data_IF_373721755204
#
_entry.id   IF_373721755204
#
_cell.length_a   1.000
_cell.length_b   1.000
_cell.length_c   1.000
_cell.angle_alpha   90.00
_cell.angle_beta   90.00
_cell.angle_gamma   90.00
#
_symmetry.space_group_name_H-M   'P 1'
#
loop_
_entity.id
_entity.type
_entity.pdbx_description
1 polymer ?
#
# COMPACT_ATOMS: atom_id res chain seq x y z
N UNK A 1 12.44 3.18 -8.49
CA UNK A 1 11.54 2.79 -7.77
C UNK A 1 10.43 2.45 -7.81
N UNK A 2 9.70 3.18 -8.57
CA UNK A 2 8.21 2.57 -9.07
C UNK A 2 8.00 0.94 -10.04
N UNK A 3 9.21 0.88 -10.38
CA UNK A 3 9.18 -0.95 -10.86
C UNK A 3 9.15 -2.17 -9.85
N UNK A 4 9.89 -1.61 -8.35
CA UNK A 4 10.49 -2.23 -7.05
C UNK A 4 9.09 -2.11 -6.70
N UNK A 5 8.53 -1.07 -6.29
CA UNK A 5 7.21 -0.70 -5.59
C UNK A 5 6.17 -1.13 -6.16
N UNK A 6 5.91 -1.40 -7.16
CA UNK A 6 5.05 -1.78 -8.07
C UNK A 6 4.43 -3.37 -7.98
N UNK A 7 5.83 -4.33 -7.27
CA UNK A 7 5.99 -5.76 -7.61
C UNK A 7 6.08 -5.86 -5.70
N UNK A 8 6.30 -4.88 -4.51
CA UNK A 8 6.13 -5.07 -3.67
C UNK A 8 4.77 -4.73 -3.18
N UNK A 9 4.42 -3.72 -2.62
CA UNK A 9 3.16 -3.62 -2.89
C UNK A 9 1.66 -4.33 -2.95
N UNK A 10 2.24 -4.88 -4.35
CA UNK A 10 1.46 -6.15 -4.67
C UNK A 10 1.34 -6.87 -4.16
N UNK A 11 2.61 -7.62 -4.01
CA UNK A 11 2.83 -8.77 -2.89
C UNK A 11 2.46 -8.96 -1.46
N UNK A 12 2.62 -7.65 -1.11
CA UNK A 12 2.32 -7.36 0.50
C UNK A 12 0.63 -7.02 0.94
N UNK A 13 -0.05 -7.11 -0.52
CA UNK A 13 -1.16 -6.83 -0.33
C UNK A 13 -2.25 -8.30 -0.45
N UNK A 14 -1.37 -9.34 -0.65
CA UNK A 14 -1.66 -10.98 -0.79
C UNK A 14 -1.48 -10.93 1.05
N UNK A 15 -0.76 -11.11 1.92
CA UNK A 15 -0.73 -11.12 2.79
C UNK A 15 -1.07 -10.12 3.98
N UNK A 16 -2.37 -9.32 3.46
CA UNK A 16 -3.18 -8.60 4.24
C UNK A 16 -2.82 -7.19 4.88
N UNK A 17 -1.77 -6.95 3.97
CA UNK A 17 -1.51 -5.49 4.35
C UNK A 17 -1.98 -4.21 3.48
N UNK A 18 -2.94 -3.26 3.68
CA UNK A 18 -3.86 -2.38 3.72
C UNK A 18 -2.98 -0.98 2.81
N UNK A 19 -2.85 -1.17 1.73
CA UNK A 19 -1.99 0.37 0.74
C UNK A 19 -2.79 0.76 0.73
N UNK A 20 -2.74 2.58 1.34
CA UNK A 20 -3.14 3.67 1.11
C UNK A 20 -2.74 4.60 -0.32
N UNK A 21 -2.94 5.51 -0.75
CA UNK A 21 -2.87 6.31 -1.81
C UNK A 21 -1.29 6.32 -1.80
N UNK A 22 -0.75 6.99 -2.79
CA UNK A 22 1.04 7.28 -2.81
C UNK A 22 1.90 6.50 -1.81
N UNK A 23 1.36 4.98 -1.52
CA UNK A 23 2.24 4.37 -0.43
C UNK A 23 3.59 4.18 -0.36
N UNK A 24 4.00 4.72 -1.92
CA UNK A 24 5.58 4.36 -1.69
C UNK A 24 6.34 6.38 -2.31
N UNK A 25 7.36 6.37 -1.81
CA UNK A 25 8.49 7.61 -1.56
C UNK A 25 10.05 6.91 -1.83
N UNK A 26 10.84 7.78 -1.82
CA UNK A 26 12.07 7.79 -2.25
C UNK A 26 13.13 8.65 -3.26
N UNK A 27 14.45 8.47 -2.96
CA UNK A 27 15.78 9.28 -3.36
C UNK A 27 16.29 8.04 -4.95
N UNK A 28 16.44 8.57 -6.05
CA UNK A 28 17.54 7.92 -6.93
C UNK A 28 18.24 9.28 -6.75
N UNK A 29 20.18 9.04 -6.54
CA UNK A 29 20.82 10.05 -7.49
C UNK A 29 21.01 10.05 -8.78
N UNK A 30 22.36 10.65 -9.42
CA UNK A 30 22.58 11.00 -10.69
C UNK A 30 23.15 9.30 -11.26
N UNK A 31 23.09 9.57 -12.56
CA UNK A 31 23.31 8.00 -12.97
C UNK A 31 24.79 7.79 -12.88
N UNK A 32 25.02 6.56 -12.51
CA UNK A 32 26.46 5.97 -12.05
C UNK A 32 26.51 5.20 -10.81
N UNK A 33 27.86 5.15 -10.20
CA UNK A 33 28.07 4.88 -8.93
C UNK A 33 28.15 6.56 -8.47
N UNK A 34 27.85 6.78 -6.96
CA UNK A 34 27.27 7.73 -6.26
C UNK A 34 26.64 8.04 -4.73
N UNK A 35 26.97 9.10 -4.14
CA UNK A 35 27.14 8.76 -2.57
C UNK A 35 25.15 8.32 -2.49
N UNK A 36 25.43 7.93 -1.36
CA UNK A 36 24.32 7.41 -0.69
C UNK A 36 23.16 8.36 -0.25
N UNK A 37 22.40 8.37 0.17
CA UNK A 37 20.66 9.44 0.59
C UNK A 37 21.60 10.25 1.18
N UNK A 38 22.56 9.35 2.61
CA UNK A 38 23.06 10.37 3.66
C UNK A 38 24.09 11.26 3.68
N UNK A 39 24.86 10.29 2.77
CA UNK A 39 26.14 10.77 2.65
C UNK A 39 26.50 12.05 2.19
N UNK A 40 27.76 12.97 2.54
CA UNK A 40 27.98 14.29 2.45
C UNK A 40 27.95 14.45 1.16
N UNK A 41 27.29 15.73 0.42
CA UNK A 41 27.16 16.06 -1.13
C UNK A 41 26.36 15.74 -1.91
N UNK A 42 25.41 14.31 -1.01
CA UNK A 42 24.68 13.81 -2.25
C UNK A 42 23.50 14.62 -2.95
N UNK A 43 23.14 15.47 -1.90
CA UNK A 43 21.65 16.33 -2.23
C UNK A 43 20.41 15.54 -2.19
N UNK A 44 20.80 14.34 -0.91
CA UNK A 44 19.58 13.47 -0.81
C UNK A 44 18.45 14.57 0.29
N UNK A 45 19.24 14.83 0.99
CA UNK A 45 17.94 15.46 2.36
C UNK A 45 17.52 16.53 1.93
N UNK A 46 18.56 17.22 1.13
CA UNK A 46 17.98 18.74 0.60
C UNK A 46 16.70 18.85 -0.47
N UNK A 47 16.86 17.15 -1.30
CA UNK A 47 15.96 16.85 -2.06
C UNK A 47 14.50 17.65 -1.45
N UNK A 48 13.51 18.49 -2.09
CA UNK A 48 12.41 18.76 -2.00
C UNK A 48 11.16 17.82 -3.04
N UNK A 49 11.31 17.09 -3.50
CA UNK A 49 11.07 15.91 -4.59
C UNK A 49 10.55 14.98 -3.24
N UNK A 50 11.67 14.19 -2.64
CA UNK A 50 11.31 12.99 -2.00
C UNK A 50 11.07 13.76 -0.87
N UNK A 51 11.37 14.56 -0.17
CA UNK A 51 10.59 15.39 0.94
C UNK A 51 9.48 15.24 1.09
N UNK A 52 9.00 15.58 0.18
CA UNK A 52 7.22 16.27 -0.17
C UNK A 52 6.82 14.58 0.15
N UNK A 53 7.35 14.13 -0.94
CA UNK A 53 6.49 12.63 -1.32
C UNK A 53 6.31 11.52 0.23
N UNK A 54 7.73 11.69 0.81
CA UNK A 54 7.48 11.00 1.92
C UNK A 54 6.99 11.38 2.87
N UNK A 55 6.73 13.14 2.86
CA UNK A 55 5.66 13.70 4.22
C UNK A 55 4.95 12.88 3.77
N UNK A 56 4.08 13.04 2.73
CA UNK A 56 2.49 12.72 2.01
C UNK A 56 2.61 11.31 2.15
N UNK A 57 3.46 10.62 1.78
CA UNK A 57 3.15 8.87 1.87
C UNK A 57 3.17 8.78 3.53
N UNK A 58 3.98 9.71 4.42
CA UNK A 58 3.57 9.19 5.85
C UNK A 58 2.61 9.54 6.33
N UNK A 59 1.53 10.67 6.25
CA UNK A 59 0.23 11.19 6.31
C UNK A 59 -0.78 10.00 5.99
N UNK A 60 -0.46 9.43 4.57
CA UNK A 60 -1.43 8.53 4.26
C UNK A 60 -1.18 6.82 4.89
N UNK A 61 -0.22 7.20 5.33
CA UNK A 61 0.34 5.60 5.90
C UNK A 61 -0.35 5.74 7.72
N UNK A 62 -0.20 7.11 7.94
CA UNK A 62 -0.63 7.26 9.50
C UNK A 62 -2.48 7.45 9.52
N UNK A 63 -3.22 7.74 8.48
CA UNK A 63 -4.36 7.92 8.57
C UNK A 63 -5.06 6.76 8.33
N UNK A 64 -4.52 6.01 7.18
CA UNK A 64 -5.16 4.60 7.50
C UNK A 64 -4.98 4.02 8.44
N UNK A 65 -3.74 3.67 8.77
CA UNK A 65 -3.49 2.98 10.21
C UNK A 65 -4.15 2.99 11.43
N UNK A 66 -4.54 4.53 11.45
CA UNK A 66 -5.01 5.28 12.41
C UNK A 66 -6.94 4.51 12.31
N UNK A 67 -7.38 4.46 10.91
CA UNK A 67 -8.57 4.38 10.42
C UNK A 67 -9.04 2.57 11.02
N UNK A 68 -7.96 2.04 10.41
CA UNK A 68 -7.74 0.53 10.45
C UNK A 68 -8.13 -0.09 12.48
N UNK A 69 -7.16 0.56 13.03
CA UNK A 69 -6.78 0.81 14.03
C UNK A 69 -8.24 0.97 14.81
N UNK A 70 -8.83 1.75 14.79
CA UNK A 70 -9.96 2.44 15.50
C UNK A 70 -11.24 1.75 15.12
N UNK A 71 -11.45 1.00 13.85
CA UNK A 71 -12.37 0.13 13.20
C UNK A 71 -11.87 -1.21 13.53
N UNK A 72 -11.17 -1.67 14.53
CA UNK A 72 -10.35 -3.32 14.51
C UNK A 72 -10.44 -4.05 13.65
N UNK A 73 -10.00 -3.22 12.66
CA UNK A 73 -9.76 -3.79 11.31
C UNK A 73 -10.45 -3.74 9.91
N UNK A 74 -10.63 -4.51 9.12
CA UNK A 74 -11.47 -4.92 7.85
C UNK A 74 -12.22 -5.85 8.51
N UNK A 75 -13.42 -5.83 8.58
CA UNK A 75 -14.87 -6.01 8.76
C UNK A 75 -14.36 -7.55 8.07
N UNK A 76 -14.62 -9.11 8.26
CA UNK A 76 -14.54 -9.85 7.79
C UNK A 76 -15.95 -10.44 6.67
N UNK A 77 -17.11 -9.96 6.93
CA UNK A 77 -18.02 -10.38 6.49
C UNK A 77 -17.97 -10.17 4.78
N UNK A 78 -18.31 -11.20 3.79
CA UNK A 78 -17.98 -11.32 2.27
C UNK A 78 -16.79 -11.95 2.14
N UNK A 79 -15.57 -11.96 3.14
CA UNK A 79 -14.38 -12.40 3.10
C UNK A 79 -14.32 -14.19 3.25
N UNK A 80 -15.24 -14.76 3.82
CA UNK A 80 -15.15 -15.86 4.94
C UNK A 80 -15.85 -17.07 3.30
N UNK A 81 -14.37 -17.64 3.83
CA UNK A 81 -14.54 -19.03 3.10
C UNK A 81 -15.37 -20.07 3.74
N UNK A 82 -15.73 -20.21 4.91
CA UNK A 82 -15.80 -21.26 5.71
C UNK A 82 -17.79 -21.12 5.14
N UNK A 83 -18.38 -19.71 5.79
CA UNK A 83 -19.65 -19.40 5.57
C UNK A 83 -20.06 -19.31 3.73
N UNK A 84 -19.31 -19.15 2.69
CA UNK A 84 -18.73 -19.64 1.86
C UNK A 84 -19.44 -20.75 1.08
N UNK A 85 -18.73 -22.06 1.74
CA UNK A 85 -18.82 -23.52 2.09
C UNK A 85 -20.05 -24.07 2.35
N UNK A 86 -20.78 -23.05 3.94
CA UNK A 86 -22.38 -23.26 4.04
C UNK A 86 -23.49 -22.65 3.63
N UNK A 87 -22.93 -22.14 2.08
CA UNK A 87 -24.25 -21.61 1.60
C UNK A 87 -24.58 -19.50 1.22
N UNK A 88 -24.11 -19.36 2.41
CA UNK A 88 -23.56 -17.93 2.36
C UNK A 88 -23.43 -17.60 1.04
N UNK A 89 -23.45 -16.09 0.13
CA UNK A 89 -23.13 -15.67 -0.37
C UNK A 89 -23.31 -14.03 -0.24
N UNK A 90 -23.58 -13.79 0.83
CA UNK A 90 -22.97 -12.00 1.11
C UNK A 90 -23.69 -11.51 0.38
N UNK A 91 -25.30 -11.77 0.07
CA UNK A 91 -25.92 -10.68 -1.10
C UNK A 91 -25.81 -10.98 -2.62
N UNK A 92 -24.68 -11.65 -2.62
CA UNK A 92 -24.67 -12.16 -4.32
C UNK A 92 -25.32 -13.38 -4.79
N UNK A 93 -26.42 -12.78 -5.59
CA UNK A 93 -27.65 -13.45 -6.65
C UNK A 93 -26.91 -13.49 -7.95
N UNK A 94 -26.63 -15.22 -7.95
CA UNK A 94 -26.14 -15.37 -9.23
C UNK A 94 -26.80 -15.23 -10.52
N UNK A 95 -26.96 -14.22 -11.54
CA UNK A 95 -27.52 -13.98 -12.48
C UNK A 95 -28.74 -15.21 -13.00
N UNK A 96 -29.46 -15.80 -13.15
CA UNK A 96 -30.33 -16.84 -13.50
C UNK A 96 -30.17 -16.79 -15.24
N UNK A 97 -29.90 -15.86 -16.11
CA UNK A 97 -29.80 -16.16 -17.06
C UNK A 97 -28.69 -15.90 -17.84
N UNK A 98 -27.42 -16.08 -16.80
CA UNK A 98 -26.11 -16.05 -17.63
C UNK A 98 -25.45 -17.38 -17.00
N UNK A 99 -25.94 -18.47 -16.44
CA UNK A 99 -24.93 -19.45 -16.12
C UNK A 99 -24.16 -20.19 -17.21
#
# INVERSE_FOLDING_TARGET
MKHAAMSILYSLQHIGFVIPPAADAGWIGEVGPGPSYLDPGSGGPENDFTNRNTTFMTWNLLHMARMLKDAGGIPAYGNLRGAWNDGERFGFDANPEYR
#
